data_IF_822308037822
#
_entry.id   IF_822308037822
#
_cell.length_a   1.000
_cell.length_b   1.000
_cell.length_c   1.000
_cell.angle_alpha   90.00
_cell.angle_beta   90.00
_cell.angle_gamma   90.00
#
_symmetry.space_group_name_H-M   'P 1'
#
loop_
_entity.id
_entity.type
_entity.pdbx_description
1 polymer ?
#
# COMPACT_ATOMS: atom_id res chain seq x y z
N UNK A 1 -1.21 16.47 -8.32
CA UNK A 1 -1.95 16.98 -7.66
C UNK A 1 -3.59 15.89 -7.71
N UNK A 2 -3.67 15.14 -6.77
CA UNK A 2 -4.43 13.91 -7.11
C UNK A 2 -5.80 13.72 -7.58
N UNK A 3 -6.11 13.15 -8.97
CA UNK A 3 -7.34 12.84 -9.28
C UNK A 3 -7.35 12.10 -9.21
N UNK A 4 -7.80 11.52 -7.85
CA UNK A 4 -8.40 10.29 -7.48
C UNK A 4 -9.31 10.46 -6.85
N UNK A 5 -10.33 9.59 -7.12
CA UNK A 5 -12.02 9.56 -6.50
C UNK A 5 -11.42 9.42 -4.80
N UNK A 6 -12.65 10.43 -4.51
CA UNK A 6 -13.36 10.49 -2.99
C UNK A 6 -14.07 9.08 -3.32
N UNK A 7 -13.93 8.06 -2.64
CA UNK A 7 -14.96 7.03 -2.77
C UNK A 7 -15.44 6.89 -0.88
N UNK A 8 -16.74 7.13 -0.63
CA UNK A 8 -16.84 6.62 0.48
C UNK A 8 -17.77 5.68 0.42
N UNK A 9 -17.16 4.37 0.68
CA UNK A 9 -17.93 2.91 1.11
C UNK A 9 -19.74 3.35 2.07
N UNK A 10 -19.51 3.75 2.85
CA UNK A 10 -21.30 3.51 3.56
C UNK A 10 -22.06 4.60 2.64
N UNK A 11 -21.72 5.67 1.91
CA UNK A 11 -22.50 6.38 1.15
C UNK A 11 -22.55 5.33 0.08
N UNK A 12 -21.28 4.63 -1.03
CA UNK A 12 -21.98 3.80 -1.69
C UNK A 12 -22.71 2.62 -1.64
N UNK A 13 -22.68 2.12 -0.34
CA UNK A 13 -23.47 0.86 0.08
C UNK A 13 -24.82 1.61 0.31
N UNK A 14 -25.32 2.71 0.61
CA UNK A 14 -26.21 3.52 0.93
C UNK A 14 -27.06 3.98 -0.55
N UNK A 15 -26.51 4.05 -1.54
CA UNK A 15 -27.18 3.98 -2.79
C UNK A 15 -27.46 2.64 -3.40
N UNK A 16 -26.35 1.77 -2.87
CA UNK A 16 -26.58 0.44 -3.61
C UNK A 16 -27.80 -0.43 -2.99
N UNK A 17 -27.84 0.00 -1.61
CA UNK A 17 -29.06 -0.71 -1.09
C UNK A 17 -30.54 -0.10 -1.01
N UNK A 18 -30.47 0.74 -1.53
CA UNK A 18 -31.40 1.98 -1.93
C UNK A 18 -32.23 1.28 -3.45
N UNK A 19 -31.49 1.45 -4.46
CA UNK A 19 -31.72 1.45 -5.67
C UNK A 19 -29.63 0.98 -6.51
N UNK A 20 -29.40 0.10 -7.09
CA UNK A 20 -27.76 0.22 -7.35
C UNK A 20 -28.05 0.73 -9.02
N UNK A 21 -29.14 0.54 -9.95
CA UNK A 21 -29.26 1.34 -11.10
C UNK A 21 -29.43 2.97 -10.65
N UNK A 22 -29.40 3.68 -9.88
CA UNK A 22 -29.42 4.71 -9.47
C UNK A 22 -28.01 5.30 -9.16
N UNK A 23 -26.77 5.17 -8.90
CA UNK A 23 -25.84 5.65 -8.72
C UNK A 23 -25.61 6.80 -10.03
N UNK A 24 -24.34 7.59 -9.71
CA UNK A 24 -24.47 8.58 -10.56
C UNK A 24 -23.21 8.37 -11.32
N UNK A 25 -22.45 8.41 -12.07
CA UNK A 25 -21.89 8.18 -12.88
C UNK A 25 -21.13 9.19 -13.64
N UNK A 26 -21.39 10.51 -13.26
CA UNK A 26 -21.10 11.68 -14.23
C UNK A 26 -19.54 11.55 -15.16
N UNK A 27 -18.72 10.73 -14.35
CA UNK A 27 -17.34 10.94 -14.98
C UNK A 27 -17.24 10.01 -16.00
N UNK A 28 -18.10 9.02 -16.25
CA UNK A 28 -17.88 7.91 -16.99
C UNK A 28 -17.20 8.04 -18.23
N UNK A 29 -17.20 7.13 -19.25
CA UNK A 29 -16.47 7.30 -20.36
C UNK A 29 -17.94 7.90 -21.04
N UNK A 30 -18.03 9.23 -22.05
CA UNK A 30 -18.91 9.47 -22.61
C UNK A 30 -19.68 9.05 -23.88
N UNK A 31 -18.92 8.35 -24.40
CA UNK A 31 -19.63 7.10 -25.56
C UNK A 31 -20.66 6.10 -24.06
N UNK A 32 -20.03 5.91 -22.99
CA UNK A 32 -21.37 5.45 -22.27
C UNK A 32 -21.79 5.94 -21.43
N UNK A 33 -21.95 7.21 -21.18
CA UNK A 33 -22.90 8.04 -20.46
C UNK A 33 -24.17 8.21 -22.11
N UNK A 34 -23.71 8.59 -23.58
CA UNK A 34 -24.55 8.78 -24.38
C UNK A 34 -25.25 7.44 -24.35
N UNK A 35 -25.11 6.31 -24.21
CA UNK A 35 -25.64 4.85 -23.53
C UNK A 35 -26.98 4.41 -22.96
N UNK A 36 -26.27 5.28 -22.01
CA UNK A 36 -27.55 5.56 -20.83
C UNK A 36 -29.16 5.61 -20.95
N UNK A 37 -29.27 6.26 -21.73
CA UNK A 37 -30.76 7.03 -22.42
C UNK A 37 -30.95 5.56 -23.29
N UNK A 38 -30.39 4.37 -23.77
CA UNK A 38 -30.57 3.39 -25.03
C UNK A 38 -29.66 2.28 -24.96
N UNK A 39 -29.63 1.45 -23.86
CA UNK A 39 -29.02 0.33 -23.31
C UNK A 39 -28.60 -0.22 -24.58
N UNK A 40 -29.48 -0.20 -25.85
CA UNK A 40 -29.19 -1.35 -27.39
C UNK A 40 -28.12 -0.87 -27.92
N UNK A 41 -27.54 0.67 -27.66
CA UNK A 41 -26.66 0.90 -28.20
C UNK A 41 -25.03 0.75 -27.48
N UNK A 42 -25.03 -0.33 -26.71
CA UNK A 42 -24.17 -0.66 -25.71
C UNK A 42 -23.45 -1.55 -26.88
N UNK A 43 -22.75 -1.61 -27.53
CA UNK A 43 -22.14 -2.55 -28.40
C UNK A 43 -20.70 -2.99 -27.44
N UNK A 44 -20.87 -4.37 -27.53
CA UNK A 44 -19.63 -5.10 -27.34
C UNK A 44 -18.12 -5.04 -27.59
N UNK A 45 -17.98 -4.12 -28.68
CA UNK A 45 -17.02 -3.38 -29.22
C UNK A 45 -16.48 -2.42 -28.15
N UNK A 46 -17.69 -1.10 -28.28
CA UNK A 46 -17.50 -0.33 -27.18
C UNK A 46 -17.01 -0.41 -25.66
N UNK A 47 -17.33 -1.84 -24.90
CA UNK A 47 -17.31 -2.25 -23.89
C UNK A 47 -16.12 -3.01 -23.66
N UNK A 48 -15.30 -3.80 -24.72
CA UNK A 48 -14.04 -4.05 -24.78
C UNK A 48 -12.89 -2.87 -25.07
N UNK A 49 -13.14 -2.13 -25.80
CA UNK A 49 -12.44 -0.81 -25.63
C UNK A 49 -12.31 -0.30 -24.63
N UNK A 50 -13.29 0.25 -24.02
CA UNK A 50 -13.58 0.75 -22.56
C UNK A 50 -12.68 -0.11 -21.74
N UNK A 51 -13.07 -1.18 -21.15
CA UNK A 51 -12.19 -2.18 -20.45
C UNK A 51 -10.70 -2.52 -21.36
N UNK A 52 -10.53 -2.53 -22.47
CA UNK A 52 -8.95 -2.69 -22.62
C UNK A 52 -8.63 -0.76 -21.95
N UNK A 53 -8.87 -0.19 -22.65
CA UNK A 53 -8.33 1.27 -22.34
C UNK A 53 -7.94 1.18 -20.31
N UNK A 54 -8.42 0.54 -19.66
CA UNK A 54 -8.51 0.54 -18.42
C UNK A 54 -7.61 -0.78 -17.96
N UNK A 55 -7.50 -1.64 -18.75
CA UNK A 55 -6.52 -2.50 -18.58
C UNK A 55 -5.09 -1.90 -18.49
N UNK A 56 -5.45 -0.96 -20.05
CA UNK A 56 -3.77 -0.63 -20.38
C UNK A 56 -3.26 0.68 -19.40
N UNK A 57 -3.95 1.12 -18.73
CA UNK A 57 -3.80 1.99 -17.78
C UNK A 57 -3.60 1.38 -16.31
N UNK A 58 -4.28 0.32 -16.14
CA UNK A 58 -3.72 -0.49 -14.81
C UNK A 58 -2.28 -0.86 -14.91
N UNK A 59 -2.02 -1.05 -16.30
CA UNK A 59 -0.51 -1.98 -16.52
C UNK A 59 0.31 -0.97 -16.43
N UNK A 60 0.14 0.37 -17.11
CA UNK A 60 0.94 0.99 -16.95
C UNK A 60 1.32 2.18 -15.22
N UNK A 61 -0.02 1.97 -14.66
CA UNK A 61 0.07 2.15 -13.47
C UNK A 61 -0.83 2.10 -12.54
N UNK A 62 -0.67 1.07 -11.01
CA UNK A 62 -2.21 0.91 -10.83
C UNK A 62 -3.12 1.84 -9.71
N UNK A 63 -2.64 3.06 -9.90
CA UNK A 63 -3.17 3.81 -9.28
C UNK A 63 -4.31 4.01 -11.00
N UNK A 64 -3.96 3.61 -11.75
CA UNK A 64 -4.55 4.04 -13.03
C UNK A 64 -6.40 3.97 -12.42
N UNK A 65 -7.04 2.87 -11.58
CA UNK A 65 -7.64 2.64 -11.36
C UNK A 65 -8.62 3.84 -10.35
N UNK A 66 -7.36 4.66 -9.83
CA UNK A 66 -8.13 5.31 -9.05
C UNK A 66 -8.89 6.51 -9.35
N UNK A 67 -8.96 6.51 -11.04
CA UNK A 67 -9.66 8.11 -11.57
C UNK A 67 -10.65 8.17 -11.81
N UNK A 68 -11.45 9.29 -11.37
CA UNK A 68 -13.06 8.94 -11.44
C UNK A 68 -13.59 8.61 -12.31
N UNK A 69 -12.95 9.10 -13.79
CA UNK A 69 -13.88 8.63 -15.40
C UNK A 69 -13.52 6.90 -15.80
N UNK A 70 -12.82 6.36 -14.85
CA UNK A 70 -12.35 5.00 -15.47
C UNK A 70 -13.36 3.69 -14.11
N UNK A 71 -13.10 4.51 -12.74
CA UNK A 71 -14.35 4.19 -11.89
C UNK A 71 -15.63 4.27 -12.08
N UNK A 72 -16.38 5.22 -12.72
CA UNK A 72 -17.79 5.82 -13.44
C UNK A 72 -17.76 4.78 -14.39
N UNK A 73 -16.97 4.80 -15.18
CA UNK A 73 -17.14 3.60 -16.52
C UNK A 73 -17.21 2.20 -15.96
N UNK A 74 -16.45 1.59 -14.99
CA UNK A 74 -16.66 0.44 -14.26
C UNK A 74 -18.25 0.06 -13.47
N UNK A 75 -18.44 1.20 -12.61
CA UNK A 75 -19.80 1.31 -12.02
C UNK A 75 -20.63 0.93 -13.33
N UNK A 76 -20.65 2.04 -14.42
CA UNK A 76 -21.49 2.28 -15.58
C UNK A 76 -22.17 0.67 -15.99
N UNK A 77 -20.66 0.58 -16.46
CA UNK A 77 -20.54 -0.84 -16.92
C UNK A 77 -21.53 -2.47 -15.96
N UNK A 78 -21.27 -2.24 -14.64
CA UNK A 78 -21.77 -2.69 -14.06
C UNK A 78 -22.98 -2.90 -13.21
N UNK A 79 -23.66 -1.16 -13.91
CA UNK A 79 -25.36 -0.88 -13.73
C UNK A 79 -25.84 -2.26 -14.64
N UNK A 80 -25.50 -2.00 -15.70
CA UNK A 80 -25.85 -2.43 -17.24
C UNK A 80 -25.52 -4.08 -17.31
N UNK A 81 -24.96 -4.32 -16.03
CA UNK A 81 -24.55 -5.95 -16.40
C UNK A 81 -25.45 -6.86 -17.16
N UNK A 82 -26.74 -6.51 -16.48
CA UNK A 82 -27.84 -7.32 -17.38
C UNK A 82 -27.44 -7.40 -19.03
N UNK A 83 -27.29 -6.29 -19.68
CA UNK A 83 -26.81 -6.57 -20.76
C UNK A 83 -25.50 -6.57 -21.54
N UNK A 84 -24.95 -7.11 -20.62
CA UNK A 84 -23.48 -7.71 -20.94
C UNK A 84 -23.12 -8.97 -21.19
N UNK A 85 -22.54 -9.24 -21.93
CA UNK A 85 -21.99 -10.58 -22.33
C UNK A 85 -20.77 -10.83 -21.36
N UNK A 86 -20.75 -12.44 -21.35
CA UNK A 86 -20.42 -13.05 -19.70
C UNK A 86 -18.79 -12.72 -20.01
N UNK A 87 -18.63 -12.83 -21.36
CA UNK A 87 -17.17 -12.63 -21.69
C UNK A 87 -16.29 -11.24 -21.03
N UNK A 88 -17.30 -9.86 -21.07
CA UNK A 88 -17.47 -8.79 -20.90
C UNK A 88 -17.38 -9.06 -19.13
N UNK A 89 -18.12 -9.86 -18.54
CA UNK A 89 -18.26 -9.56 -17.20
C UNK A 89 -16.75 -10.09 -16.65
N UNK A 90 -16.96 -11.33 -16.85
CA UNK A 90 -15.36 -12.02 -16.66
C UNK A 90 -14.30 -10.87 -16.29
N UNK A 91 -13.73 -10.27 -17.98
CA UNK A 91 -12.75 -9.23 -17.73
C UNK A 91 -12.74 -8.24 -16.97
N UNK A 92 -14.30 -8.03 -16.80
CA UNK A 92 -14.10 -6.69 -15.43
C UNK A 92 -13.93 -7.34 -14.44
N UNK A 93 -14.66 -8.34 -13.65
CA UNK A 93 -14.32 -9.32 -12.13
C UNK A 93 -12.75 -9.49 -12.28
N UNK A 94 -12.05 -9.94 -13.39
CA UNK A 94 -11.12 -10.02 -13.57
C UNK A 94 -9.87 -8.74 -13.45
N UNK A 95 -10.15 -7.85 -13.64
CA UNK A 95 -9.68 -6.57 -13.30
C UNK A 95 -9.93 -5.91 -11.72
N UNK A 96 -11.17 -6.06 -11.68
CA UNK A 96 -10.88 -6.07 -10.22
C UNK A 96 -10.41 -6.47 -9.06
N UNK A 97 -10.46 -8.02 -9.38
CA UNK A 97 -9.77 -8.56 -8.36
C UNK A 97 -8.32 -8.63 -8.78
N UNK A 98 -7.66 -8.18 -10.02
CA UNK A 98 -6.37 -7.77 -10.14
C UNK A 98 -6.06 -6.71 -9.47
N UNK A 99 -6.76 -5.67 -9.40
CA UNK A 99 -6.31 -4.17 -8.87
C UNK A 99 -6.13 -4.54 -7.80
N UNK A 100 -7.15 -5.28 -6.53
CA UNK A 100 -7.31 -5.71 -5.74
C UNK A 100 -6.31 -6.19 -5.11
N UNK A 101 -6.18 -7.10 -5.64
CA UNK A 101 -4.67 -8.20 -5.33
C UNK A 101 -3.24 -7.32 -5.36
N UNK A 102 -3.08 -6.42 -6.33
CA UNK A 102 -2.53 -5.43 -6.77
C UNK A 102 -1.96 -4.06 -5.13
N UNK A 103 -3.24 -3.72 -5.02
CA UNK A 103 -2.88 -3.25 -3.65
C UNK A 103 -3.03 -3.64 -2.59
N UNK A 104 -2.72 -4.74 -2.47
CA UNK A 104 -3.02 -5.85 -1.61
C UNK A 104 -1.78 -6.06 -1.34
N UNK A 105 -0.99 -6.46 -2.37
CA UNK A 105 0.68 -7.04 -2.12
C UNK A 105 0.91 -5.14 -2.27
N UNK A 106 0.97 -4.24 -2.51
CA UNK A 106 1.31 -3.09 -2.43
C UNK A 106 0.82 -2.69 -0.54
N UNK A 107 0.22 -2.58 -0.14
CA UNK A 107 -0.29 -2.59 1.29
C UNK A 107 0.62 -3.38 2.10
N UNK A 108 0.68 -4.75 1.57
CA UNK A 108 1.91 -5.80 2.47
C UNK A 108 2.73 -5.53 2.00
N UNK A 109 3.37 -4.97 1.18
CA UNK A 109 5.19 -4.43 0.93
C UNK A 109 4.95 -3.40 2.15
N UNK A 110 4.28 -1.84 2.31
CA UNK A 110 4.27 -0.97 2.95
C UNK A 110 4.62 -1.41 4.30
N UNK A 111 3.82 -2.85 4.62
CA UNK A 111 3.84 -2.89 6.50
C UNK A 111 5.08 -3.63 6.43
N UNK A 112 5.65 -4.34 5.55
CA UNK A 112 7.25 -5.39 5.80
C UNK A 112 8.10 -4.07 5.64
N UNK A 113 7.77 -2.70 5.19
CA UNK A 113 9.09 -2.21 4.74
C UNK A 113 9.13 -1.20 5.64
N UNK A 114 8.11 -1.23 6.65
CA UNK A 114 8.51 0.01 7.77
C UNK A 114 9.11 0.01 8.85
N UNK A 115 10.04 -1.87 9.10
CA UNK A 115 10.40 -2.16 10.38
C UNK A 115 12.11 -3.11 10.58
N UNK A 116 12.09 -3.59 9.60
CA UNK A 116 13.08 -4.89 9.70
C UNK A 116 14.48 -4.77 9.36
N UNK A 117 14.64 -4.01 8.48
CA UNK A 117 16.13 -3.90 8.18
C UNK A 117 17.17 -2.98 9.03
N UNK A 118 16.36 -1.88 9.44
CA UNK A 118 16.80 -1.65 10.21
C UNK A 118 17.36 -1.48 11.54
N UNK A 119 16.82 -2.46 12.22
CA UNK A 119 16.89 -2.90 13.22
C UNK A 119 18.21 -4.37 13.51
N UNK A 120 17.89 -5.03 12.61
CA UNK A 120 18.74 -6.00 12.52
C UNK A 120 19.62 -5.43 11.98
N UNK A 121 19.87 -4.20 11.20
CA UNK A 121 21.74 -3.52 10.81
C UNK A 121 21.93 -2.41 12.21
N UNK A 122 20.85 -2.28 13.20
CA UNK A 122 21.40 -1.25 14.15
C UNK A 122 21.71 -2.59 15.54
N UNK A 123 21.08 -3.91 15.37
CA UNK A 123 21.72 -5.05 16.29
C UNK A 123 22.76 -5.02 16.06
N UNK A 124 23.76 -5.47 14.95
CA UNK A 124 24.74 -5.70 14.47
C UNK A 124 25.76 -4.92 14.88
N UNK A 125 25.35 -3.46 14.73
CA UNK A 125 26.10 -2.24 14.89
C UNK A 125 26.72 -2.37 16.59
N UNK A 126 25.27 -2.55 17.32
CA UNK A 126 25.31 -2.73 19.12
C UNK A 126 26.18 -4.04 19.36
N UNK A 127 26.09 -5.23 18.53
CA UNK A 127 26.65 -6.84 18.91
C UNK A 127 28.41 -6.49 18.26
N UNK A 128 28.76 -5.36 17.15
CA UNK A 128 30.08 -4.87 17.05
C UNK A 128 31.16 -3.99 17.93
N UNK A 129 29.91 -2.99 18.38
CA UNK A 129 30.72 -2.28 19.34
C UNK A 129 30.55 -2.44 20.60
N UNK A 130 29.93 -3.57 21.17
CA UNK A 130 29.98 -4.08 22.55
C UNK A 130 30.87 -5.26 22.53
N UNK A 131 31.20 -5.92 21.12
CA UNK A 131 32.46 -7.03 20.92
C UNK A 131 33.79 -6.30 21.19
N UNK A 132 33.73 -4.71 20.22
CA UNK A 132 35.11 -3.95 20.57
C UNK A 132 35.34 -4.08 21.94
N UNK A 133 34.17 -3.32 22.78
CA UNK A 133 34.31 -3.36 23.87
C UNK A 133 34.95 -4.14 24.93
N UNK A 134 34.59 -5.76 25.17
CA UNK A 134 34.91 -6.85 25.33
C UNK A 134 36.13 -7.23 24.92
N UNK A 135 36.64 -7.00 23.67
CA UNK A 135 38.33 -7.11 23.23
C UNK A 135 38.67 -6.09 23.59
N UNK A 136 38.96 -5.33 24.37
CA UNK A 136 39.98 -4.32 24.85
C UNK A 136 39.64 -3.90 26.44
N UNK A 137 39.37 -4.38 27.60
CA UNK A 137 39.35 -4.64 28.53
C UNK A 137 40.46 -3.54 28.85
N UNK A 138 42.01 -3.37 28.48
CA UNK A 138 42.65 -2.49 29.44
C UNK A 138 42.48 -1.13 28.78
N UNK A 139 42.37 -0.83 27.52
CA UNK A 139 42.27 0.51 27.20
C UNK A 139 41.84 1.56 27.90
N UNK A 140 40.24 1.42 28.33
CA UNK A 140 39.38 2.17 28.81
C UNK A 140 40.22 2.64 30.55
N UNK A 141 41.17 1.19 30.79
CA UNK A 141 41.86 1.73 31.92
C UNK A 141 42.99 2.67 32.16
N UNK A 142 43.49 3.10 30.93
CA UNK A 142 44.09 3.90 30.75
C UNK A 142 43.67 6.09 30.58
N UNK A 143 42.93 6.03 30.96
CA UNK A 143 41.89 7.27 30.68
C UNK A 143 41.16 7.62 31.91
N UNK A 144 41.12 7.29 33.51
CA UNK A 144 40.41 7.68 34.54
C UNK A 144 41.47 7.95 35.41
N UNK A 145 42.89 7.42 35.30
CA UNK A 145 43.59 7.77 36.39
C UNK A 145 44.87 8.23 36.39
N UNK A 146 45.21 10.06 35.90
CA UNK A 146 46.54 10.72 35.77
C UNK A 146 45.96 11.94 36.16
N UNK A 147 45.98 11.98 37.74
CA UNK A 147 45.77 13.01 38.94
C UNK A 147 44.70 13.28 39.08
N UNK A 148 44.07 12.86 40.62
CA UNK A 148 43.15 13.50 41.12
C UNK A 148 43.19 12.90 42.61
N UNK A 149 42.88 13.66 43.44
CA UNK A 149 43.40 13.07 44.80
C UNK A 149 42.55 12.05 45.37
N UNK A 150 43.41 10.87 46.59
CA UNK A 150 43.02 10.21 47.36
C UNK A 150 42.59 10.74 48.63
N UNK A 151 41.36 9.78 48.21
CA UNK A 151 40.31 9.32 49.76
C UNK A 151 40.39 7.83 49.68
N UNK A 152 40.51 7.37 51.07
CA UNK A 152 41.38 6.49 51.38
C UNK A 152 42.35 5.59 51.09
N UNK A 153 43.38 5.94 52.12
CA UNK A 153 44.67 4.74 52.54
C UNK A 153 44.13 4.26 53.37
N UNK A 154 44.81 3.40 53.50
CA UNK A 154 45.09 2.34 55.24
C UNK A 154 43.87 1.32 55.14
N UNK A 155 44.36 -0.32 55.09
CA UNK A 155 44.29 -1.01 55.97
C UNK A 155 44.33 -2.40 55.25
N UNK A 156 45.49 -2.78 55.95
CA UNK A 156 46.04 -4.65 56.21
C UNK A 156 46.52 -5.45 54.44
N UNK A 157 47.99 -5.47 54.02
CA UNK A 157 48.92 -5.99 54.78
C UNK A 157 48.39 -7.48 54.87
N UNK A 158 49.19 -8.12 54.85
CA UNK A 158 48.85 -9.53 53.90
C UNK A 158 49.37 -10.79 55.58
N UNK A 159 48.81 -11.91 55.54
CA UNK A 159 48.56 -12.92 56.15
C UNK A 159 48.66 -14.37 55.14
N UNK A 160 49.33 -14.82 54.50
CA UNK A 160 50.39 -15.96 54.59
C UNK A 160 49.64 -16.77 55.79
N UNK A 161 49.56 -17.98 55.68
CA UNK A 161 50.60 -19.02 54.53
C UNK A 161 49.08 -20.34 54.40
#
# INVERSE_FOLDING_TARGET
MEDRIQFDINESLKYYLSDPTSLPTPDADPELVDCEADPDNLSTTLIDNVLNSIVDSIAESPEGLARPSFFDSMQFLLKYSSFLPTKSLSKLLDLIVSGLSVEADIIHGDLESDEQDNIQHHKQLLEMEVGQVQSQPQRWKLGLDSSGPNIYGNYVQGYET
#
